data_IF_770176920853
#
_entry.id   IF_770176920853
#
_cell.length_a   1.000
_cell.length_b   1.000
_cell.length_c   1.000
_cell.angle_alpha   90.00
_cell.angle_beta   90.00
_cell.angle_gamma   90.00
#
_symmetry.space_group_name_H-M   'P 1'
#
loop_
_entity.id
_entity.type
_entity.pdbx_description
1 polymer ?
#
# COMPACT_ATOMS: atom_id res chain seq x y z
N UNK A 1 -7.63 -12.29 -3.85
CA UNK A 1 -6.93 -11.04 -4.17
C UNK A 1 -5.33 -11.42 -3.40
N UNK A 2 -4.21 -10.32 -3.55
CA UNK A 2 -2.90 -11.03 -2.97
C UNK A 2 -2.78 -11.55 -1.72
N UNK A 3 -3.63 -11.47 -0.40
CA UNK A 3 -3.56 -12.37 0.63
C UNK A 3 -3.64 -13.95 0.42
N UNK A 4 -4.56 -13.95 -0.64
CA UNK A 4 -5.00 -15.34 -1.16
C UNK A 4 -3.77 -16.02 -2.11
N UNK A 5 -3.41 -15.26 -2.80
CA UNK A 5 -2.07 -15.51 -3.70
C UNK A 5 -0.68 -15.98 -2.85
N UNK A 6 -0.66 -15.17 -1.39
CA UNK A 6 0.39 -15.19 -0.40
C UNK A 6 0.08 -16.74 0.02
N UNK A 7 -1.20 -16.96 0.92
CA UNK A 7 -1.29 -18.04 1.46
C UNK A 7 -1.15 -19.37 0.57
N UNK A 8 -1.49 -19.25 -0.79
CA UNK A 8 -1.49 -20.40 -1.88
C UNK A 8 0.31 -20.71 -1.91
N UNK A 9 1.17 -19.70 -2.32
CA UNK A 9 2.54 -19.82 -1.84
C UNK A 9 3.40 -20.32 -0.60
N UNK A 10 2.79 -19.91 0.56
CA UNK A 10 3.49 -20.87 1.65
C UNK A 10 2.74 -22.29 1.58
N UNK A 11 1.62 -22.69 1.30
CA UNK A 11 0.80 -23.63 0.82
C UNK A 11 1.61 -24.35 -0.17
N UNK A 12 2.04 -24.07 -1.11
CA UNK A 12 3.12 -24.71 -2.68
C UNK A 12 4.46 -25.03 -1.62
N UNK A 13 5.02 -24.17 -0.81
CA UNK A 13 6.37 -24.57 -0.08
C UNK A 13 6.30 -25.62 0.92
N UNK A 14 5.19 -25.86 1.17
CA UNK A 14 4.99 -27.46 2.36
C UNK A 14 5.26 -26.39 3.87
N UNK A 15 4.82 -24.57 4.18
CA UNK A 15 4.88 -24.13 5.21
C UNK A 15 3.65 -23.59 5.39
N UNK A 16 3.38 -22.99 6.88
CA UNK A 16 2.30 -22.39 7.40
C UNK A 16 2.49 -20.88 7.13
N UNK A 17 1.93 -20.57 6.84
CA UNK A 17 1.94 -19.00 7.10
C UNK A 17 2.08 -18.30 8.64
N UNK A 18 2.84 -17.24 8.61
CA UNK A 18 2.34 -16.71 10.08
C UNK A 18 1.09 -16.45 10.25
N UNK A 19 0.66 -16.83 12.01
CA UNK A 19 -0.58 -16.68 12.38
C UNK A 19 -1.29 -15.15 12.27
N UNK A 20 -0.25 -14.47 12.20
CA UNK A 20 -0.92 -12.88 11.59
C UNK A 20 -1.02 -12.50 11.03
N UNK A 21 -0.88 -13.85 9.69
CA UNK A 21 -1.51 -13.35 8.60
C UNK A 21 -3.28 -14.04 8.28
N UNK A 22 -4.08 -14.56 9.65
CA UNK A 22 -5.05 -14.81 9.24
C UNK A 22 -6.51 -13.92 9.94
N UNK A 23 -5.88 -12.56 10.87
CA UNK A 23 -6.89 -11.44 10.80
C UNK A 23 -6.67 -10.15 11.18
N UNK A 24 -4.92 -9.67 10.82
CA UNK A 24 -4.34 -8.73 11.77
C UNK A 24 -3.80 -7.60 10.72
N UNK A 25 -4.71 -6.16 11.24
CA UNK A 25 -4.49 -5.43 10.06
C UNK A 25 -3.04 -4.85 9.35
N UNK A 26 -1.70 -4.91 11.01
CA UNK A 26 -0.83 -4.94 11.12
C UNK A 26 -0.40 -5.58 9.47
N UNK A 27 -0.65 -6.75 9.54
CA UNK A 27 -0.17 -8.10 8.17
C UNK A 27 -0.34 -7.21 7.11
N UNK A 28 -1.46 -6.73 7.04
CA UNK A 28 -2.02 -6.17 5.60
C UNK A 28 -1.22 -5.10 5.37
N UNK A 29 -0.75 -3.98 6.23
CA UNK A 29 -0.20 -2.94 6.34
C UNK A 29 1.41 -3.13 5.80
N UNK A 30 2.01 -4.50 6.88
CA UNK A 30 3.41 -5.10 6.06
C UNK A 30 3.62 -5.23 4.51
N UNK A 31 2.17 -6.28 3.89
CA UNK A 31 2.42 -6.48 2.43
C UNK A 31 2.18 -5.09 2.05
N UNK A 32 1.27 -4.36 1.81
CA UNK A 32 1.38 -2.62 1.69
C UNK A 32 2.66 -2.06 1.47
N UNK A 33 3.57 -2.01 2.47
CA UNK A 33 4.55 -1.17 2.22
C UNK A 33 5.41 -2.08 1.93
N UNK A 34 5.52 -3.38 1.67
CA UNK A 34 6.58 -4.31 0.70
C UNK A 34 6.67 -3.43 -0.47
N UNK A 35 5.12 -3.93 -0.97
CA UNK A 35 4.76 -3.91 -2.40
C UNK A 35 5.31 -2.34 -3.24
N UNK A 36 4.53 -1.27 -2.02
CA UNK A 36 5.32 -0.02 -2.59
C UNK A 36 6.48 0.24 -2.80
N UNK A 37 7.09 -0.50 -1.41
CA UNK A 37 8.66 -0.34 -2.06
C UNK A 37 9.26 -0.83 -2.82
N UNK A 38 9.08 -1.76 -3.41
CA UNK A 38 9.59 -2.61 -3.96
C UNK A 38 9.04 -2.19 -5.55
N UNK A 39 7.83 -1.87 -5.25
CA UNK A 39 7.35 -0.90 -6.53
C UNK A 39 8.01 0.66 -6.76
N UNK A 40 8.97 1.44 -5.95
CA UNK A 40 9.51 2.52 -5.95
C UNK A 40 10.86 1.94 -6.37
N UNK A 41 11.55 0.99 -5.90
CA UNK A 41 12.96 0.14 -6.26
C UNK A 41 12.60 -0.21 -7.88
N UNK A 42 11.65 -0.88 -8.46
CA UNK A 42 11.29 -1.29 -9.54
C UNK A 42 11.69 -0.15 -10.50
N UNK A 43 11.00 1.23 -10.13
CA UNK A 43 10.78 2.13 -10.99
C UNK A 43 12.61 3.09 -10.59
N UNK A 44 13.09 2.80 -9.76
CA UNK A 44 14.57 3.48 -9.87
C UNK A 44 15.20 2.65 -10.37
N UNK A 45 14.93 1.58 -10.90
CA UNK A 45 16.16 0.54 -11.57
C UNK A 45 15.67 0.86 -12.87
N UNK A 46 14.61 0.61 -13.44
CA UNK A 46 14.12 1.22 -14.66
C UNK A 46 14.44 2.60 -15.25
N UNK A 47 14.42 3.88 -14.39
CA UNK A 47 15.07 4.70 -14.99
C UNK A 47 16.32 5.13 -14.68
N UNK A 48 17.18 4.62 -13.70
CA UNK A 48 18.68 4.76 -14.02
C UNK A 48 18.97 3.01 -14.98
N UNK A 49 18.46 2.51 -15.42
CA UNK A 49 18.98 1.64 -16.26
C UNK A 49 19.97 0.50 -15.53
N UNK A 50 19.90 0.02 -13.94
CA UNK A 50 20.66 -0.53 -13.54
C UNK A 50 20.32 -0.81 -12.28
N UNK A 51 21.30 -1.88 -11.41
CA UNK A 51 20.58 -2.34 -10.59
C UNK A 51 21.23 -1.42 -9.22
N UNK A 52 22.40 -0.23 -9.16
CA UNK A 52 23.07 0.15 -8.79
C UNK A 52 22.12 1.75 -8.48
N UNK A 53 21.17 1.01 -7.53
CA UNK A 53 20.54 2.42 -6.82
C UNK A 53 20.84 2.99 -5.78
N UNK A 54 20.61 4.46 -5.49
CA UNK A 54 20.69 5.21 -4.15
C UNK A 54 19.76 5.63 -3.34
N UNK A 55 19.47 6.10 -2.52
CA UNK A 55 17.90 6.18 -1.52
C UNK A 55 17.23 7.83 -2.56
N UNK A 56 18.20 7.94 -2.93
CA UNK A 56 17.35 9.44 -4.02
C UNK A 56 16.88 8.91 -4.95
N UNK A 57 17.52 7.58 -5.97
CA UNK A 57 16.97 7.31 -7.10
C UNK A 57 15.64 6.39 -6.32
N UNK A 58 15.78 5.96 -5.38
CA UNK A 58 14.33 5.08 -4.47
C UNK A 58 13.24 6.14 -4.21
N UNK A 59 13.73 7.76 -4.02
CA UNK A 59 12.79 8.45 -3.35
C UNK A 59 11.91 9.12 -4.73
N UNK A 60 12.67 8.91 -5.89
CA UNK A 60 12.06 9.44 -7.23
C UNK A 60 11.43 8.01 -7.52
N UNK A 61 11.66 6.78 -7.54
CA UNK A 61 10.52 6.09 -7.87
C UNK A 61 9.61 5.66 -7.12
N UNK A 62 9.53 6.31 -5.59
CA UNK A 62 8.19 6.74 -5.18
C UNK A 62 7.47 7.60 -5.96
N UNK A 63 7.89 9.09 -5.91
CA UNK A 63 7.41 9.52 -6.91
C UNK A 63 6.45 9.53 -8.25
N UNK A 64 7.40 8.75 -8.55
CA UNK A 64 6.48 7.98 -10.14
C UNK A 64 5.96 7.04 -10.14
N UNK A 65 5.36 6.78 -9.00
CA UNK A 65 4.30 5.71 -8.31
C UNK A 65 2.69 6.50 -8.42
N UNK A 66 2.49 6.16 -10.06
CA UNK A 66 1.03 6.65 -10.02
C UNK A 66 -0.36 5.32 -10.16
N UNK A 67 -1.41 5.44 -9.76
CA UNK A 67 -2.77 4.83 -9.53
C UNK A 67 -2.39 2.78 -9.20
N UNK A 68 -0.89 2.71 -8.09
CA UNK A 68 -0.80 1.80 -7.59
C UNK A 68 -1.76 0.79 -7.14
N UNK A 69 -2.22 -0.20 -8.00
CA UNK A 69 -2.98 -0.94 -7.07
C UNK A 69 -2.72 -2.57 -6.48
N UNK A 70 -2.72 -2.65 -5.20
CA UNK A 70 -2.35 -3.75 -4.62
C UNK A 70 -3.72 -4.96 -4.37
N UNK A 71 -3.86 -5.85 -5.57
CA UNK A 71 -4.96 -6.73 -4.71
C UNK A 71 -6.41 -6.69 -4.49
N UNK A 72 -7.17 -5.55 -4.46
CA UNK A 72 -7.39 -5.12 -3.75
C UNK A 72 -7.93 -5.02 -2.09
N UNK A 73 -6.45 -4.44 -1.71
CA UNK A 73 -6.25 -3.85 -0.17
C UNK A 73 -7.21 -3.02 0.06
N UNK A 74 -6.78 -2.28 -0.99
CA UNK A 74 -6.94 -0.34 -0.56
C UNK A 74 -7.45 0.02 -2.26
N UNK A 75 -7.91 1.34 -2.41
CA UNK A 75 -7.69 2.21 -3.88
C UNK A 75 -6.51 2.27 -4.24
N UNK A 76 -6.46 2.52 -5.38
CA UNK A 76 -4.96 3.00 -6.08
C UNK A 76 -4.28 4.16 -5.28
N UNK A 77 -2.95 3.93 -4.76
CA UNK A 77 -2.02 5.05 -4.28
C UNK A 77 -1.69 5.29 -5.35
N UNK A 78 -1.15 7.42 -5.09
CA UNK A 78 -0.55 8.10 -6.01
C UNK A 78 0.33 9.09 -4.54
N UNK A 79 1.78 8.96 -5.10
CA UNK A 79 2.23 9.32 -4.41
C UNK A 79 2.85 10.52 -5.40
N UNK A 80 3.10 12.16 -3.90
CA UNK A 80 3.37 13.64 -4.98
C UNK A 80 4.54 14.04 -4.11
N UNK A 81 4.93 15.39 -4.75
CA UNK A 81 6.12 15.93 -3.31
C UNK A 81 5.40 16.26 -1.94
N UNK A 82 3.89 16.85 -2.32
CA UNK A 82 3.15 17.26 -1.08
C UNK A 82 2.57 15.79 -0.32
N UNK A 83 2.22 15.15 -1.03
CA UNK A 83 1.74 14.15 -0.67
C UNK A 83 2.30 12.54 -0.30
N UNK A 84 2.75 12.47 0.74
CA UNK A 84 3.79 10.98 0.93
C UNK A 84 2.96 9.93 1.58
N UNK A 85 1.60 10.15 1.91
CA UNK A 85 0.53 9.19 2.26
C UNK A 85 0.20 7.99 0.89
N UNK A 86 -0.10 8.77 -0.06
CA UNK A 86 -0.33 8.43 -1.14
C UNK A 86 -2.12 7.90 -1.33
N UNK A 87 -2.78 8.17 -0.14
CA UNK A 87 -3.80 7.16 -0.20
C UNK A 87 -5.12 8.74 0.23
N UNK A 88 -5.48 8.58 2.01
CA UNK A 88 -6.35 9.02 2.42
C UNK A 88 -7.70 8.35 2.55
N UNK A 89 -7.73 6.81 2.15
CA UNK A 89 -8.81 6.31 2.05
C UNK A 89 -9.50 5.68 3.43
N UNK A 90 -10.47 5.65 3.79
CA UNK A 90 -11.18 4.96 4.67
C UNK A 90 -12.33 4.65 4.28
N UNK A 91 -12.66 3.34 4.85
CA UNK A 91 -13.97 1.80 4.84
C UNK A 91 -14.38 1.82 5.94
N UNK A 92 -15.29 1.76 6.44
CA UNK A 92 -15.87 1.45 7.71
C UNK A 92 -16.89 -0.27 6.95
N UNK A 93 -16.21 -0.75 8.44
CA UNK A 93 -16.53 -2.33 8.73
C UNK A 93 -17.49 -2.21 10.32
N UNK A 94 -18.45 -3.34 9.96
CA UNK A 94 -18.88 -3.90 10.80
C UNK A 94 -18.63 -5.27 11.40
N UNK A 95 -18.59 -5.51 12.61
CA UNK A 95 -17.94 -6.17 13.03
C UNK A 95 -19.24 -7.98 13.55
N UNK A 96 -19.01 -8.83 12.35
CA UNK A 96 -20.32 -10.14 12.87
C UNK A 96 -19.31 -11.38 12.86
N UNK A 97 -19.61 -11.43 14.27
CA UNK A 97 -18.11 -12.92 14.97
C UNK A 97 -17.05 -12.24 14.97
N UNK A 98 -16.12 -13.33 14.06
CA UNK A 98 -14.89 -13.12 14.16
C UNK A 98 -14.24 -12.45 12.86
N UNK A 99 -15.39 -11.90 12.20
CA UNK A 99 -15.39 -11.07 10.63
C UNK A 99 -15.39 -9.68 10.83
N UNK A 100 -14.77 -8.97 9.60
CA UNK A 100 -15.01 -7.50 9.57
C UNK A 100 -15.42 -7.45 8.09
N UNK A 101 -16.90 -7.02 7.95
CA UNK A 101 -18.21 -6.90 6.63
C UNK A 101 -17.66 -6.10 6.42
N UNK A 102 -17.51 -5.44 5.38
CA UNK A 102 -17.51 -3.77 4.97
C UNK A 102 -19.57 -3.33 4.69
N UNK A 103 -18.95 -2.49 5.22
CA UNK A 103 -20.64 -1.60 5.57
C UNK A 103 -21.09 -0.27 4.64
N UNK A 104 -19.42 0.63 4.22
CA UNK A 104 -19.52 1.41 3.27
C UNK A 104 -18.91 1.20 2.13
N UNK A 105 -19.02 2.03 1.03
CA UNK A 105 -17.96 1.94 0.28
C UNK A 105 -16.60 2.95 0.82
N UNK A 106 -15.41 3.01 -0.56
CA UNK A 106 -14.61 3.44 0.04
C UNK A 106 -14.92 5.46 -0.05
N UNK A 107 -13.98 5.92 0.96
CA UNK A 107 -14.75 7.64 1.26
C UNK A 107 -13.17 7.56 1.37
N UNK A 108 -13.18 8.99 0.99
CA UNK A 108 -12.04 9.48 0.70
C UNK A 108 -12.56 11.15 1.29
N UNK A 109 -12.31 11.71 2.41
CA UNK A 109 -13.14 12.31 3.60
C UNK A 109 -11.98 13.69 3.60
N UNK A 110 -12.14 15.39 3.21
CA UNK A 110 -11.10 16.40 3.78
C UNK A 110 -10.06 15.98 2.82
N UNK A 111 -9.62 15.56 1.56
CA UNK A 111 -8.71 15.56 0.89
C UNK A 111 -7.66 16.96 0.78
N UNK A 112 -8.96 17.82 -0.08
CA UNK A 112 -8.98 19.18 -0.21
C UNK A 112 -8.05 19.98 0.91
N UNK A 113 -8.64 19.66 2.25
CA UNK A 113 -8.47 20.43 3.34
C UNK A 113 -6.70 19.89 3.85
N UNK A 114 -7.00 18.89 3.96
CA UNK A 114 -5.32 18.21 4.16
C UNK A 114 -4.27 18.60 3.36
N UNK A 115 -4.26 18.43 1.92
CA UNK A 115 -3.38 19.22 1.17
C UNK A 115 -3.39 20.74 1.18
N UNK A 116 -4.20 21.53 1.67
CA UNK A 116 -4.01 22.66 2.06
C UNK A 116 -3.27 22.98 3.48
N UNK A 117 -3.42 22.38 4.16
CA UNK A 117 -2.66 22.26 5.35
C UNK A 117 -1.31 21.88 5.32
N UNK A 118 -0.70 20.93 4.41
CA UNK A 118 0.28 20.37 3.78
C UNK A 118 1.26 21.45 2.92
N UNK A 119 0.48 22.80 2.21
CA UNK A 119 0.97 24.12 1.65
C UNK A 119 1.67 24.68 2.59
N UNK A 120 0.80 24.89 3.39
CA UNK A 120 0.80 26.18 4.84
C UNK A 120 2.44 25.76 5.63
N UNK A 121 2.18 24.40 5.49
CA UNK A 121 3.51 23.90 6.54
C UNK A 121 4.89 23.65 5.98
N UNK A 122 5.08 23.95 4.47
CA UNK A 122 6.43 23.96 3.59
C UNK A 122 6.52 25.38 2.85
#
# INVERSE_FOLDING_TARGET
PVLDEIKALYKKEGKEGPKQMASKVYYNRGILAAAVHLKAMENAVKAKGSGDITGEDVQKGFLAIKDFKLGGILPPLNFTNLDHEGGGWARVFRVEGDNFVPVSEWIRGYRDVVIQMLKEDH
#
